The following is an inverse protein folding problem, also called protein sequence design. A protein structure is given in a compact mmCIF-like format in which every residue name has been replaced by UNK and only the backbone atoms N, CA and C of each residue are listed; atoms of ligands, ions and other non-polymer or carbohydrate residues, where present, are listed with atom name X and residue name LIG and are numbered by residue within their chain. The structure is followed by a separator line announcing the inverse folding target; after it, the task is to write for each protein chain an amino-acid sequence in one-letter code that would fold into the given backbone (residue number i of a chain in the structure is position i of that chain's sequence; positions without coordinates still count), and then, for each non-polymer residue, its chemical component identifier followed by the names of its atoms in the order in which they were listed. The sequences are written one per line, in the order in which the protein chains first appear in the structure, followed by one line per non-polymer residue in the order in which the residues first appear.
data_IF_064154805898
#
_entry.id   IF_064154805898
#
_cell.length_a   1.000
_cell.length_b   1.000
_cell.length_c   1.000
_cell.angle_alpha   90.00
_cell.angle_beta   90.00
_cell.angle_gamma   90.00
#
_symmetry.space_group_name_H-M   'P 1'
#
loop_
_entity.id
_entity.type
_entity.pdbx_description
1 polymer ?
#
# COMPACT_ATOMS: atom_id res chain seq x y z
N UNK A 1 -4.22 -1.92 21.10
CA UNK A 1 -3.27 -0.81 20.51
C UNK A 1 -2.08 -1.74 20.63
N UNK A 2 -1.34 -2.53 19.72
CA UNK A 2 -0.18 -3.08 19.27
C UNK A 2 1.06 -1.89 19.99
N UNK A 3 1.36 -2.26 20.70
CA UNK A 3 2.62 -1.91 21.68
C UNK A 3 3.89 -1.52 20.72
N UNK A 4 4.08 -2.18 19.73
CA UNK A 4 4.50 -2.27 18.74
C UNK A 4 4.77 -0.81 17.32
N UNK A 5 5.59 -0.49 16.70
CA UNK A 5 5.36 0.38 15.45
C UNK A 5 4.86 -0.30 14.55
N UNK A 6 4.32 0.30 13.56
CA UNK A 6 3.76 0.49 12.45
C UNK A 6 4.78 0.84 11.38
N UNK A 7 4.92 -0.21 10.33
CA UNK A 7 5.65 -0.12 9.36
C UNK A 7 4.98 0.19 7.98
N UNK A 8 5.37 1.47 7.02
CA UNK A 8 4.62 1.32 6.37
C UNK A 8 5.28 1.58 5.06
N UNK A 9 5.59 0.75 3.76
CA UNK A 9 6.63 1.08 2.84
C UNK A 9 6.25 2.20 2.20
N UNK A 10 6.77 2.20 1.42
CA UNK A 10 6.90 3.42 0.24
C UNK A 10 7.01 2.78 -0.59
N UNK A 11 5.49 2.57 -1.59
CA UNK A 11 4.87 1.62 -2.93
C UNK A 11 4.28 2.68 -4.30
N UNK A 12 4.65 2.51 -5.71
CA UNK A 12 4.25 3.29 -6.35
C UNK A 12 2.28 2.55 -6.33
N UNK A 13 1.92 3.67 -7.28
CA UNK A 13 0.41 3.50 -7.34
C UNK A 13 0.47 3.43 -9.01
N UNK A 14 -1.40 2.87 -9.13
CA UNK A 14 -1.69 2.41 -10.73
C UNK A 14 -2.80 2.84 -10.98
N UNK A 15 -3.15 2.96 -12.20
CA UNK A 15 -4.59 3.19 -12.59
C UNK A 15 -5.16 1.53 -12.81
N UNK A 16 -6.50 1.24 -12.52
CA UNK A 16 -6.93 -0.02 -12.87
C UNK A 16 -7.25 -0.07 -13.95
N UNK A 17 -7.47 0.87 -15.20
CA UNK A 17 -6.97 1.23 -16.23
C UNK A 17 -5.92 0.38 -16.96
N UNK A 18 -4.74 1.21 -16.48
CA UNK A 18 -3.83 0.98 -17.17
C UNK A 18 -3.27 -0.80 -16.73
N UNK A 19 -3.66 -0.76 -15.19
CA UNK A 19 -3.65 -2.33 -15.27
C UNK A 19 -4.30 -3.43 -16.27
N UNK A 20 -5.63 -2.83 -16.47
CA UNK A 20 -5.94 -3.92 -17.93
C UNK A 20 -5.50 -3.54 -18.67
N UNK A 21 -4.78 -2.68 -19.16
CA UNK A 21 -4.01 -2.50 -20.36
C UNK A 21 -3.22 -3.17 -20.30
N UNK A 22 -2.07 -2.99 -19.08
CA UNK A 22 -0.97 -3.71 -19.44
C UNK A 22 -1.58 -5.50 -19.26
N UNK A 23 -2.42 -5.85 -18.74
CA UNK A 23 -2.95 -7.76 -19.25
C UNK A 23 -3.13 -7.78 -20.58
N UNK A 24 -4.33 -6.58 -21.22
CA UNK A 24 -4.28 -7.07 -22.47
C UNK A 24 -4.59 -5.61 -23.36
N UNK A 25 -3.23 -5.44 -24.38
CA UNK A 25 -3.14 -3.85 -24.31
C UNK A 25 -4.56 -3.38 -25.21
N UNK A 26 -5.00 -4.18 -26.23
CA UNK A 26 -6.62 -3.92 -27.32
C UNK A 26 -7.94 -4.24 -26.63
N UNK A 27 -7.83 -4.46 -25.07
CA UNK A 27 -8.85 -4.54 -24.18
C UNK A 27 -9.96 -3.38 -24.23
N UNK A 28 -11.36 -3.52 -24.95
CA UNK A 28 -12.41 -2.55 -24.77
C UNK A 28 -12.39 -2.70 -23.20
N UNK A 29 -12.89 -1.32 -22.71
CA UNK A 29 -13.09 -1.08 -21.56
C UNK A 29 -14.33 -0.67 -21.23
N UNK A 30 -15.32 -1.28 -20.02
CA UNK A 30 -16.56 -1.15 -20.05
C UNK A 30 -16.67 -0.47 -19.02
N UNK A 31 -17.26 0.93 -18.48
CA UNK A 31 -17.42 1.41 -17.24
C UNK A 31 -18.55 0.81 -16.51
N UNK A 32 -18.50 0.26 -15.48
CA UNK A 32 -19.76 -0.92 -14.86
C UNK A 32 -19.62 0.25 -13.29
N UNK A 33 -19.18 1.45 -13.16
CA UNK A 33 -19.25 2.30 -11.88
C UNK A 33 -18.19 1.52 -10.74
N UNK A 34 -18.83 2.31 -9.26
CA UNK A 34 -18.08 1.29 -8.23
C UNK A 34 -18.79 0.39 -7.48
N UNK A 35 -17.97 -0.63 -7.13
CA UNK A 35 -18.99 -1.46 -6.17
C UNK A 35 -19.23 -1.07 -4.85
N UNK A 36 -19.77 -1.69 -4.17
CA UNK A 36 -20.18 -1.53 -2.80
C UNK A 36 -19.38 -2.02 -1.80
N UNK A 37 -18.86 -1.01 -0.79
CA UNK A 37 -17.41 -1.56 -0.15
C UNK A 37 -16.23 -1.15 -0.71
N UNK A 38 -16.28 -0.85 -2.03
CA UNK A 38 -14.91 -0.39 -2.94
C UNK A 38 -14.63 0.96 -2.60
N UNK A 39 -13.84 1.49 -2.34
CA UNK A 39 -12.97 2.78 -2.38
C UNK A 39 -12.03 3.35 -3.45
N UNK A 40 -12.28 4.77 -3.84
CA UNK A 40 -11.79 5.08 -5.43
C UNK A 40 -9.66 5.30 -5.10
N UNK A 41 -9.89 5.43 -3.93
CA UNK A 41 -8.40 5.55 -3.05
C UNK A 41 -8.50 4.64 -1.97
N UNK A 42 -7.28 3.90 -2.00
CA UNK A 42 -6.72 4.08 -0.66
C UNK A 42 -5.79 4.69 0.04
N UNK A 43 -6.01 4.13 1.55
CA UNK A 43 -4.63 5.01 2.57
C UNK A 43 -4.69 4.48 3.39
N UNK A 44 -3.03 4.51 3.24
CA UNK A 44 -2.05 3.46 4.11
C UNK A 44 -1.74 4.07 5.46
N UNK A 45 -2.01 5.47 5.22
CA UNK A 45 -1.74 6.20 6.49
C UNK A 45 -1.96 7.56 6.75
N UNK A 46 -3.29 7.45 7.19
CA UNK A 46 -4.20 8.61 7.92
C UNK A 46 -3.44 10.12 8.50
N UNK A 47 -4.11 10.87 8.40
CA UNK A 47 -3.84 12.26 8.59
C UNK A 47 -3.57 11.80 10.30
N UNK A 48 -4.49 11.33 11.13
CA UNK A 48 -4.57 11.34 12.87
C UNK A 48 -3.01 10.10 13.23
N UNK A 49 -2.60 8.99 12.05
CA UNK A 49 -1.92 8.17 12.65
C UNK A 49 -0.49 8.92 11.98
N UNK A 50 -0.57 9.34 11.31
CA UNK A 50 0.74 10.54 10.56
C UNK A 50 1.11 11.43 11.72
N UNK A 51 0.75 11.96 12.64
CA UNK A 51 1.03 12.50 14.14
C UNK A 51 1.99 12.11 14.15
N UNK A 52 2.01 10.66 14.57
CA UNK A 52 3.17 9.96 15.22
C UNK A 52 3.76 9.16 14.11
N UNK A 53 3.84 9.72 12.44
CA UNK A 53 4.66 9.27 11.70
C UNK A 53 6.07 9.94 11.39
N UNK A 54 7.23 9.01 11.03
CA UNK A 54 8.21 9.58 10.69
C UNK A 54 8.79 8.60 9.26
N UNK A 55 9.19 9.66 8.59
CA UNK A 55 9.54 9.21 7.13
C UNK A 55 10.93 8.80 7.07
N UNK A 56 11.27 7.83 6.29
CA UNK A 56 12.60 7.21 6.44
C UNK A 56 12.40 7.36 4.43
N UNK A 57 13.79 6.86 3.83
CA UNK A 57 13.91 6.56 2.65
C UNK A 57 12.66 5.81 2.09
N UNK A 58 12.58 5.11 2.64
CA UNK A 58 11.89 3.55 1.76
C UNK A 58 10.42 3.14 2.37
N UNK A 59 10.43 3.67 3.86
CA UNK A 59 8.75 3.77 4.08
C UNK A 59 8.37 4.68 5.47
N UNK A 60 7.27 4.68 5.91
CA UNK A 60 7.32 5.17 7.19
C UNK A 60 7.10 4.12 8.19
N UNK A 61 7.05 4.85 9.58
CA UNK A 61 7.29 4.35 10.67
C UNK A 61 6.00 4.65 11.80
N UNK A 62 4.77 4.03 11.92
CA UNK A 62 4.24 5.13 12.96
C UNK A 62 4.42 4.74 14.56
N UNK A 63 4.47 5.28 15.17
CA UNK A 63 5.05 4.99 16.82
C UNK A 63 3.58 5.04 17.62
N UNK A 64 3.52 4.10 18.51
CA UNK A 64 2.78 4.38 20.07
C UNK A 64 2.93 5.60 20.34
N UNK A 65 1.80 6.54 21.12
CA UNK A 65 2.51 8.19 21.61
C UNK A 65 3.40 7.94 22.76
N UNK A 66 3.40 7.27 23.37
CA UNK A 66 4.07 6.87 24.78
C UNK A 66 5.96 7.29 24.02
N UNK A 67 6.19 6.72 22.46
CA UNK A 67 7.26 7.18 22.57
C UNK A 67 7.45 8.86 21.90
N UNK A 68 6.81 9.42 22.06
CA UNK A 68 6.82 11.11 22.15
C UNK A 68 6.92 11.78 22.83
N UNK A 69 6.47 10.88 24.02
CA UNK A 69 6.78 11.48 25.40
C UNK A 69 7.68 11.29 26.25
N UNK A 70 8.81 10.30 25.69
CA UNK A 70 9.86 9.91 26.18
C UNK A 70 11.16 10.11 25.09
N UNK A 71 11.83 11.77 25.83
CA UNK A 71 12.99 11.64 24.73
C UNK A 71 14.12 10.65 23.98
N UNK A 72 13.91 9.81 25.00
CA UNK A 72 15.14 9.13 25.32
C UNK A 72 15.05 7.33 24.54
N UNK A 73 14.29 6.74 24.13
CA UNK A 73 13.65 5.40 24.06
C UNK A 73 12.75 5.01 23.13
N UNK A 74 13.09 4.87 22.14
CA UNK A 74 12.57 3.75 21.63
C UNK A 74 11.90 4.63 19.60
N UNK A 75 12.35 5.81 19.07
CA UNK A 75 11.66 5.88 17.87
C UNK A 75 13.75 5.90 17.02
N UNK A 76 13.37 5.18 15.83
CA UNK A 76 15.13 4.94 14.92
C UNK A 76 15.65 6.20 14.64
N UNK A 77 16.78 6.13 14.68
CA UNK A 77 17.16 7.00 13.90
C UNK A 77 17.18 7.54 12.48
N UNK A 78 17.37 8.54 12.23
CA UNK A 78 17.31 8.86 10.61
C UNK A 78 15.97 9.12 10.21
N UNK A 79 15.10 9.09 11.01
CA UNK A 79 13.37 9.39 10.60
C UNK A 79 13.52 11.04 10.71
N UNK A 80 12.68 11.52 10.29
CA UNK A 80 11.83 13.02 9.83
C UNK A 80 10.41 12.82 10.30
N UNK A 81 10.01 13.65 10.80
CA UNK A 81 8.68 13.99 11.32
C UNK A 81 7.95 14.37 10.44
N UNK A 82 6.83 13.92 10.00
CA UNK A 82 5.78 13.90 8.88
C UNK A 82 5.24 15.34 9.17
N UNK A 83 5.12 16.26 8.17
CA UNK A 83 4.32 17.76 8.43
C UNK A 83 3.01 17.40 9.22
N UNK A 84 2.16 18.01 9.52
CA UNK A 84 1.19 18.52 10.05
C UNK A 84 -0.03 18.49 9.03
N UNK A 85 -0.94 17.57 8.93
CA UNK A 85 -1.36 17.49 7.62
C UNK A 85 -1.55 16.41 7.08
N UNK A 86 -0.18 16.01 7.09
CA UNK A 86 -0.35 14.66 6.18
C UNK A 86 -0.63 13.83 6.10
N UNK A 87 -1.06 12.81 4.47
CA UNK A 87 -1.72 11.90 4.47
C UNK A 87 -0.78 10.88 3.53
N UNK A 88 -0.82 9.48 3.36
CA UNK A 88 -0.50 8.79 2.21
C UNK A 88 -1.44 8.22 1.88
N UNK A 89 -1.50 7.90 1.12
CA UNK A 89 -2.42 7.75 0.17
C UNK A 89 -2.53 7.16 -1.45
N UNK A 90 -3.18 6.51 -2.33
CA UNK A 90 -2.93 6.13 -4.07
C UNK A 90 -3.22 7.62 -4.42
N UNK A 91 -4.31 8.62 -3.96
CA UNK A 91 -4.33 9.60 -4.55
C UNK A 91 -2.87 10.88 -4.47
N UNK A 92 -2.48 10.79 -3.04
CA UNK A 92 -1.56 11.79 -2.69
C UNK A 92 0.18 11.08 -3.28
N UNK A 93 0.10 9.95 -3.70
CA UNK A 93 1.00 9.51 -4.34
C UNK A 93 1.92 9.94 -5.03
N UNK A 94 2.93 10.47 -5.30
CA UNK A 94 4.08 11.21 -6.36
C UNK A 94 4.74 9.92 -7.54
N UNK A 95 4.86 8.64 -6.69
CA UNK A 95 5.19 7.30 -7.74
C UNK A 95 3.76 6.35 -8.51
N UNK A 96 3.78 7.28 -10.14
CA UNK A 96 2.82 6.05 -10.55
C UNK A 96 3.40 5.56 -11.53
N UNK A 97 3.15 4.16 -11.69
CA UNK A 97 3.27 3.38 -12.59
C UNK A 97 2.34 3.31 -14.09
N UNK A 98 3.13 2.73 -14.87
CA UNK A 98 2.44 2.93 -16.55
C UNK A 98 2.21 2.04 -16.46
N UNK A 99 1.36 1.47 -18.35
CA UNK A 99 1.03 0.41 -18.28
C UNK A 99 2.14 -0.55 -18.97
N UNK A 100 3.40 0.08 -19.15
CA UNK A 100 4.86 -0.18 -19.87
C UNK A 100 5.38 -1.00 -18.36
N UNK A 101 5.56 -0.31 -17.67
CA UNK A 101 5.86 -0.90 -16.21
C UNK A 101 5.42 -1.89 -15.67
N UNK A 102 4.07 -1.90 -15.81
CA UNK A 102 3.28 -2.99 -15.21
C UNK A 102 3.28 -4.26 -15.82
N UNK A 103 3.09 -4.40 -17.46
CA UNK A 103 3.59 -5.36 -17.79
C UNK A 103 4.72 -5.67 -17.98
N UNK A 104 6.08 -5.09 -17.56
CA UNK A 104 7.33 -5.74 -17.25
C UNK A 104 7.30 -6.20 -15.85
N UNK A 105 6.77 -6.05 -15.37
CA UNK A 105 6.07 -6.44 -14.08
C UNK A 105 5.87 -8.00 -13.76
N UNK A 106 4.45 -7.62 -14.81
CA UNK A 106 3.61 -8.67 -15.07
C UNK A 106 4.09 -10.49 -15.69
N UNK A 107 5.46 -9.77 -16.55
CA UNK A 107 6.46 -11.01 -17.05
C UNK A 107 7.63 -11.26 -16.04
N UNK A 108 7.84 -10.49 -14.80
CA UNK A 108 8.73 -11.41 -14.07
C UNK A 108 7.85 -12.19 -13.05
N UNK A 109 6.80 -12.69 -12.83
CA UNK A 109 5.83 -12.98 -12.10
C UNK A 109 6.27 -14.06 -12.16
N UNK A 110 6.62 -15.42 -11.56
CA UNK A 110 6.31 -16.75 -11.80
C UNK A 110 5.14 -17.55 -11.59
N UNK A 111 4.65 -18.93 -12.67
CA UNK A 111 3.78 -19.44 -13.29
C UNK A 111 3.00 -19.45 -12.23
N UNK A 112 1.55 -19.35 -12.30
CA UNK A 112 -0.02 -19.53 -11.76
C UNK A 112 0.37 -20.63 -10.55
N UNK A 113 0.89 -21.83 -11.19
CA UNK A 113 0.94 -22.86 -10.27
C UNK A 113 1.98 -22.86 -9.13
N UNK A 114 2.89 -21.87 -9.28
CA UNK A 114 3.47 -21.71 -8.13
C UNK A 114 3.30 -20.63 -7.27
N UNK A 115 2.71 -19.48 -7.82
CA UNK A 115 2.25 -18.42 -7.31
C UNK A 115 1.43 -19.10 -6.05
N UNK A 116 0.19 -19.89 -6.65
CA UNK A 116 -1.02 -20.46 -5.67
C UNK A 116 -0.36 -21.46 -4.77
N UNK A 117 1.09 -21.95 -4.92
CA UNK A 117 1.83 -23.14 -4.29
C UNK A 117 2.49 -21.81 -3.00
N UNK A 118 3.08 -21.13 -3.16
CA UNK A 118 3.70 -20.20 -2.50
C UNK A 118 2.65 -19.16 -1.89
N UNK A 119 1.32 -18.57 -2.04
CA UNK A 119 0.76 -17.86 -1.41
C UNK A 119 0.43 -18.95 0.65
N UNK A 120 1.00 -19.87 0.65
CA UNK A 120 0.60 -20.63 1.61
C UNK A 120 -0.89 -20.58 1.90
N UNK A 121 -1.33 -22.17 2.78
CA UNK A 121 -2.58 -22.51 3.16
C UNK A 121 -3.30 -20.76 3.44
N UNK A 122 -3.70 -19.88 2.97
CA UNK A 122 -4.88 -19.17 3.47
C UNK A 122 -6.32 -20.02 3.19
N UNK A 123 -6.79 -20.53 4.48
CA UNK A 123 -7.89 -21.80 4.05
C UNK A 123 -9.09 -21.31 3.83
N UNK A 124 -9.27 -22.07 2.75
CA UNK A 124 -10.76 -22.05 2.02
C UNK A 124 -11.68 -22.57 2.97
N UNK A 125 -11.93 -22.51 4.25
CA UNK A 125 -13.23 -22.81 5.11
C UNK A 125 -13.99 -21.34 5.37
N UNK A 126 -14.69 -21.27 4.82
CA UNK A 126 -15.44 -19.78 4.60
C UNK A 126 -16.67 -19.71 3.64
N UNK A 127 -16.20 -20.20 2.27
CA UNK A 127 -16.93 -20.17 1.08
C UNK A 127 -18.28 -20.86 0.96
N UNK A 128 -18.96 -21.43 1.85
CA UNK A 128 -20.29 -21.80 1.48
C UNK A 128 -21.08 -21.68 3.44
N UNK A 129 -21.87 -20.53 2.87
CA UNK A 129 -22.64 -20.25 3.57
C UNK A 129 -24.07 -19.57 2.64
#
# INVERSE_FOLDING_TARGET
ISESPSFIGKVPSCKVTDLARAIHPAAELTETGIRPGEKLHEVMLTEDEARAAFEYDDHYVVYPLRYLEEPRTGIRPGGVRVPDGFDYSSSSNKEWLTSDDLARLLKDLPPRDELIASAGPWQAEGAEA
#
